data_IF_711252285743
#
_entry.id   IF_711252285743
#
_cell.length_a   1.000
_cell.length_b   1.000
_cell.length_c   1.000
_cell.angle_alpha   90.00
_cell.angle_beta   90.00
_cell.angle_gamma   90.00
#
_symmetry.space_group_name_H-M   'P 1'
#
loop_
_entity.id
_entity.type
_entity.pdbx_description
1 polymer ?
#
# COMPACT_ATOMS: atom_id res chain seq x y z
N UNK A 1 -8.80 3.09 21.89
CA UNK A 1 -8.87 3.25 20.45
C UNK A 1 -7.44 2.98 19.84
N UNK A 2 -7.09 2.07 18.60
CA UNK A 2 -5.72 1.50 18.50
C UNK A 2 -5.21 2.62 17.41
N UNK A 3 -4.25 2.69 16.85
CA UNK A 3 -4.03 3.03 15.49
C UNK A 3 -5.08 3.59 14.36
N UNK A 4 -5.30 4.47 13.97
CA UNK A 4 -6.42 5.06 12.59
C UNK A 4 -6.45 4.07 11.51
N UNK A 5 -7.14 3.06 11.21
CA UNK A 5 -6.39 2.20 10.03
C UNK A 5 -6.56 2.85 8.53
N UNK A 6 -5.91 3.16 7.90
CA UNK A 6 -5.97 3.83 6.87
C UNK A 6 -5.51 3.34 5.40
N UNK A 7 -6.08 3.73 4.10
CA UNK A 7 -5.91 3.06 2.72
C UNK A 7 -5.35 4.25 2.45
N UNK A 8 -4.48 4.19 0.95
CA UNK A 8 -3.49 5.15 0.35
C UNK A 8 -3.80 4.92 -1.03
N UNK A 9 -4.28 6.19 -1.90
CA UNK A 9 -4.39 5.29 -3.36
C UNK A 9 -3.50 6.61 -3.99
N UNK A 10 -2.46 6.21 -4.84
CA UNK A 10 -1.35 7.27 -5.19
C UNK A 10 -0.13 7.31 -4.06
N UNK A 11 -0.08 5.87 -3.57
CA UNK A 11 1.30 5.91 -2.60
C UNK A 11 2.64 6.17 -2.53
N UNK A 12 3.01 6.36 -3.90
CA UNK A 12 4.48 6.60 -4.58
C UNK A 12 4.28 7.95 -5.18
N UNK A 13 2.93 8.65 -5.62
CA UNK A 13 3.12 10.58 -5.51
C UNK A 13 3.55 10.92 -4.50
N UNK A 14 3.72 12.51 -5.08
CA UNK A 14 4.04 13.38 -3.70
C UNK A 14 3.38 13.35 -2.92
N UNK A 15 1.98 13.28 -2.51
CA UNK A 15 1.10 13.33 -1.60
C UNK A 15 1.10 11.89 -0.64
N UNK A 16 1.01 10.84 -1.54
CA UNK A 16 0.85 9.57 -1.20
C UNK A 16 2.33 9.31 -0.06
N UNK A 17 3.67 10.01 -0.32
CA UNK A 17 4.90 9.75 0.35
C UNK A 17 4.90 10.40 1.45
N UNK A 18 3.97 11.60 1.31
CA UNK A 18 4.60 12.90 2.78
C UNK A 18 3.16 11.79 3.39
N UNK A 19 1.92 11.70 3.01
CA UNK A 19 1.39 11.15 3.94
C UNK A 19 2.23 9.71 5.10
N UNK A 20 2.92 8.91 3.94
CA UNK A 20 3.76 8.01 4.79
C UNK A 20 4.37 7.96 5.59
N UNK A 21 5.20 9.76 5.26
CA UNK A 21 6.41 9.79 5.98
C UNK A 21 5.60 10.68 7.36
N UNK A 22 4.98 11.44 7.59
CA UNK A 22 3.44 11.71 8.81
C UNK A 22 3.23 10.12 9.58
N UNK A 23 2.43 8.95 9.34
CA UNK A 23 1.83 7.75 9.06
C UNK A 23 3.58 7.38 10.37
N UNK A 24 4.79 7.20 9.38
CA UNK A 24 5.97 6.75 10.21
C UNK A 24 6.07 7.38 11.16
N UNK A 25 5.97 8.98 10.97
CA UNK A 25 5.87 9.70 12.52
C UNK A 25 5.24 9.71 13.12
N UNK A 26 3.79 8.97 12.88
CA UNK A 26 2.85 8.57 14.11
C UNK A 26 2.56 7.55 14.24
N UNK A 27 3.15 6.21 14.39
CA UNK A 27 2.58 4.82 14.74
C UNK A 27 1.97 4.48 15.27
N UNK A 28 1.40 5.06 16.60
CA UNK A 28 0.74 5.13 17.87
C UNK A 28 -1.07 5.65 17.22
N UNK A 29 -0.81 6.58 16.20
CA UNK A 29 -2.12 7.51 15.68
C UNK A 29 -2.46 6.81 14.21
N UNK A 30 -1.55 5.78 12.92
CA UNK A 30 -2.25 5.71 11.94
C UNK A 30 -1.33 3.85 12.01
N UNK A 31 -2.43 3.41 11.06
CA UNK A 31 -2.03 2.21 10.60
C UNK A 31 -2.25 2.05 9.18
N UNK A 32 -1.34 1.42 8.21
CA UNK A 32 -1.62 1.35 6.75
C UNK A 32 -2.45 0.27 6.61
N UNK A 33 -3.19 -0.26 6.50
CA UNK A 33 -4.38 -0.91 5.69
C UNK A 33 -4.65 -1.58 4.02
N UNK A 34 -3.72 -0.67 3.67
CA UNK A 34 -3.61 -1.04 2.54
C UNK A 34 -3.13 0.36 1.17
N UNK A 35 -2.46 0.21 0.50
CA UNK A 35 -1.36 0.85 -0.49
C UNK A 35 -2.03 0.47 -2.48
N UNK A 36 -1.85 1.25 -2.85
CA UNK A 36 -2.00 1.66 -4.22
C UNK A 36 -1.26 2.30 -5.42
N UNK A 37 -0.62 2.22 -6.38
CA UNK A 37 0.33 2.72 -7.05
C UNK A 37 -0.01 2.28 -8.22
N UNK A 38 0.64 3.60 -9.34
CA UNK A 38 0.67 3.87 -10.74
C UNK A 38 1.38 2.51 -11.04
N UNK A 39 2.61 2.95 -11.51
CA UNK A 39 4.07 2.15 -12.24
C UNK A 39 5.45 2.03 -11.07
N UNK A 40 5.52 2.40 -10.08
CA UNK A 40 6.74 2.82 -9.45
C UNK A 40 6.79 1.32 -8.18
N UNK A 41 6.92 0.59 -8.90
CA UNK A 41 6.89 -0.92 -7.96
C UNK A 41 8.14 -1.02 -7.58
N UNK A 42 9.01 -0.59 -7.45
CA UNK A 42 10.25 -0.22 -6.63
C UNK A 42 10.02 0.57 -5.51
N UNK A 43 9.31 1.48 -5.22
CA UNK A 43 9.36 2.33 -4.34
C UNK A 43 8.18 1.33 -3.67
N UNK A 44 7.06 1.22 -4.21
CA UNK A 44 5.67 0.43 -3.37
C UNK A 44 6.16 -0.52 -3.00
N UNK A 45 7.44 -1.39 -3.12
CA UNK A 45 7.49 -2.29 -2.35
C UNK A 45 8.21 -2.02 -0.88
N UNK A 46 9.58 -1.12 -1.39
CA UNK A 46 10.03 -0.11 -0.04
C UNK A 46 8.69 0.19 1.10
N UNK A 47 7.45 0.94 0.67
CA UNK A 47 6.54 1.05 1.39
C UNK A 47 5.90 -0.44 2.17
N UNK A 48 5.51 -1.50 1.08
CA UNK A 48 4.80 -2.75 1.57
C UNK A 48 5.79 -3.06 2.55
N UNK A 49 7.50 -3.46 2.32
CA UNK A 49 8.19 -3.96 3.66
C UNK A 49 8.03 -2.99 5.06
N UNK A 50 7.75 -1.68 4.87
CA UNK A 50 8.20 -1.04 5.64
C UNK A 50 6.47 -0.96 6.89
N UNK A 51 5.19 -0.68 5.89
CA UNK A 51 4.12 -0.47 6.16
C UNK A 51 2.99 -1.81 6.81
N UNK A 52 4.11 -3.18 6.51
CA UNK A 52 2.93 -4.44 6.33
C UNK A 52 1.44 -4.08 6.02
N UNK A 53 0.90 -3.36 4.65
CA UNK A 53 -0.38 -3.35 4.40
C UNK A 53 -0.78 -4.90 4.14
N UNK A 54 -2.29 -4.81 4.37
CA UNK A 54 -3.09 -6.47 4.04
C UNK A 54 -2.78 -6.50 2.46
N UNK A 55 -3.21 -5.37 2.07
CA UNK A 55 -3.77 -5.31 0.31
C UNK A 55 -3.05 -4.37 -0.32
N UNK A 56 -2.18 -4.51 -1.75
CA UNK A 56 -1.37 -3.87 -2.41
C UNK A 56 -2.19 -3.97 -3.67
N UNK A 57 -2.08 -2.80 -4.51
CA UNK A 57 -2.61 -2.06 -5.86
C UNK A 57 -1.98 -1.80 -6.79
N UNK A 58 -1.18 -2.49 -7.70
CA UNK A 58 -0.76 -1.87 -9.11
C UNK A 58 -1.49 -1.57 -10.37
N UNK A 59 -1.71 -0.20 -10.57
CA UNK A 59 -2.73 -0.19 -11.94
C UNK A 59 -1.96 -1.03 -12.94
N UNK A 60 -0.89 -0.62 -13.21
CA UNK A 60 0.19 -1.03 -14.70
C UNK A 60 0.12 -2.77 -14.15
N UNK A 61 -0.75 -3.61 -14.46
CA UNK A 61 -0.61 -4.89 -14.66
C UNK A 61 0.62 -5.97 -15.11
N UNK A 62 1.10 -5.38 -15.56
CA UNK A 62 2.45 -5.30 -16.87
C UNK A 62 3.60 -5.68 -15.57
N UNK A 63 3.71 -4.81 -14.53
CA UNK A 63 4.60 -4.26 -12.89
C UNK A 63 3.89 -5.62 -12.20
N UNK A 64 2.93 -6.46 -11.93
CA UNK A 64 2.64 -7.31 -11.39
C UNK A 64 3.59 -8.26 -10.73
N UNK A 65 4.30 -9.25 -11.63
CA UNK A 65 5.22 -10.06 -11.37
C UNK A 65 6.55 -9.79 -10.73
N UNK A 66 6.87 -8.62 -10.71
CA UNK A 66 7.84 -7.51 -10.74
C UNK A 66 7.83 -7.15 -9.02
N UNK A 67 6.36 -6.79 -9.25
CA UNK A 67 6.61 -6.05 -7.54
C UNK A 67 6.53 -7.80 -6.51
N UNK A 68 5.87 -8.73 -7.05
CA UNK A 68 5.71 -9.89 -6.24
C UNK A 68 7.44 -10.28 -6.27
N UNK A 69 7.76 -9.99 -7.06
CA UNK A 69 9.26 -10.43 -7.07
C UNK A 69 10.16 -9.55 -6.05
N UNK A 70 10.19 -8.48 -6.43
CA UNK A 70 10.30 -7.56 -4.86
C UNK A 70 10.06 -7.98 -3.33
N UNK A 71 9.05 -8.81 -3.26
CA UNK A 71 8.32 -9.18 -2.44
C UNK A 71 8.75 -10.39 -1.72
N UNK A 72 9.18 -11.08 -2.58
CA UNK A 72 9.65 -12.32 -2.65
C UNK A 72 10.16 -13.08 -1.33
N UNK A 73 11.02 -12.25 -0.66
CA UNK A 73 11.47 -12.59 0.57
C UNK A 73 10.91 -12.02 1.80
N UNK A 74 9.41 -11.64 1.96
CA UNK A 74 8.74 -11.38 2.88
C UNK A 74 8.11 -12.72 3.29
N UNK A 75 7.68 -13.22 4.69
CA UNK A 75 7.18 -14.04 5.26
C UNK A 75 5.53 -13.23 5.52
N UNK A 76 5.17 -12.03 5.48
CA UNK A 76 3.68 -11.97 5.11
C UNK A 76 3.63 -11.02 4.50
N UNK A 77 3.32 -11.74 3.26
CA UNK A 77 3.15 -11.07 1.76
C UNK A 77 1.70 -10.31 1.89
N UNK A 78 1.32 -8.99 1.35
CA UNK A 78 0.10 -8.85 1.34
C UNK A 78 -0.97 -9.39 -0.02
N UNK A 79 -2.07 -9.39 -0.14
CA UNK A 79 -3.15 -9.74 -0.86
C UNK A 79 -2.43 -8.84 -2.51
N UNK A 80 -1.58 -9.19 -3.16
CA UNK A 80 -2.25 -7.97 -4.72
C UNK A 80 -3.03 -8.41 -5.44
N UNK A 81 -3.85 -7.01 -6.02
CA UNK A 81 -4.81 -6.97 -7.11
C UNK A 81 -4.15 -6.16 -7.62
N UNK A 82 -4.12 -6.65 -9.18
CA UNK A 82 -3.72 -5.76 -10.57
C UNK A 82 -4.65 -4.32 -10.92
N UNK A 83 -4.41 -3.92 -11.49
CA UNK A 83 -5.17 -3.33 -12.69
C UNK A 83 -6.18 -2.25 -11.47
N UNK A 84 -6.97 -1.32 -12.31
CA UNK A 84 -8.30 -0.93 -11.89
C UNK A 84 -8.97 -0.98 -10.53
N UNK A 85 -9.38 -2.38 -11.15
CA UNK A 85 -10.17 -3.28 -9.64
C UNK A 85 -9.23 -3.19 -8.40
N UNK A 86 -7.99 -3.42 -8.27
CA UNK A 86 -6.86 -3.61 -7.38
C UNK A 86 -7.25 -1.59 -6.85
N UNK A 87 -7.32 -0.63 -6.90
CA UNK A 87 -7.28 0.28 -7.11
C UNK A 87 -8.57 1.00 -6.14
N UNK A 88 -9.97 0.29 -7.09
CA UNK A 88 -11.07 0.40 -6.25
C UNK A 88 -11.03 -0.38 -5.01
N UNK A 89 -10.20 -1.58 -4.25
CA UNK A 89 -10.52 -2.14 -3.61
C UNK A 89 -9.71 -1.46 -2.50
N UNK A 90 -9.01 -1.68 -2.76
CA UNK A 90 -7.78 -0.40 -1.99
C UNK A 90 -8.89 0.89 -1.43
N UNK A 91 -9.39 1.68 -2.00
CA UNK A 91 -10.59 2.41 -1.98
C UNK A 91 -11.56 1.92 -0.96
N UNK A 92 -11.96 1.00 -1.44
CA UNK A 92 -13.17 0.60 -0.44
C UNK A 92 -12.61 -0.59 0.36
N UNK A 93 -11.46 -0.39 0.94
CA UNK A 93 -10.94 -1.10 2.31
C UNK A 93 -11.58 -1.92 3.72
N UNK A 94 -12.10 -2.56 3.86
CA UNK A 94 -13.13 -2.67 4.85
C UNK A 94 -12.66 -1.97 6.48
N UNK A 95 -11.63 -1.99 6.28
CA UNK A 95 -10.87 -2.32 7.76
C UNK A 95 -10.48 -0.36 7.50
N UNK A 96 -10.63 0.16 6.92
CA UNK A 96 -10.12 1.54 6.22
C UNK A 96 -11.20 2.60 6.57
N UNK A 97 -10.95 3.54 7.66
CA UNK A 97 -11.80 4.29 8.62
C UNK A 97 -12.04 5.81 7.32
N UNK A 98 -13.21 6.04 7.37
CA UNK A 98 -13.51 7.44 6.83
C UNK A 98 -13.20 8.76 8.12
#
# INVERSE_FOLDING_TARGET
DGPKPISIVGSTGSIGTQTLDIVAENPDKFRVVALAAGSNVTLLADQVKTFRPKLVAVRNESLVEELKDALADMDDKPEIIPGEQGIIEVARHPDAVT
#
